data_IF_426453148499
#
_entry.id   IF_426453148499
#
_cell.length_a   1.000
_cell.length_b   1.000
_cell.length_c   1.000
_cell.angle_alpha   90.00
_cell.angle_beta   90.00
_cell.angle_gamma   90.00
#
_symmetry.space_group_name_H-M   'P 1'
#
loop_
_entity.id
_entity.type
_entity.pdbx_description
1 polymer ?
#
# COMPACT_ATOMS: atom_id res chain seq x y z
N UNK A 1 -34.67 24.43 -0.48
CA UNK A 1 -34.17 24.61 -1.51
C UNK A 1 -34.50 23.74 -2.85
N UNK A 2 -34.35 24.99 -3.65
CA UNK A 2 -35.51 24.78 -4.58
C UNK A 2 -34.13 23.38 -5.33
N UNK A 3 -34.56 22.49 -6.04
CA UNK A 3 -34.11 21.11 -6.86
C UNK A 3 -33.43 21.57 -7.64
N UNK A 4 -32.54 22.00 -8.12
CA UNK A 4 -31.76 22.06 -9.49
C UNK A 4 -31.96 21.39 -10.56
N UNK A 5 -32.69 21.07 -11.68
CA UNK A 5 -32.63 20.28 -12.53
C UNK A 5 -31.64 20.89 -14.23
N UNK A 6 -30.69 19.91 -13.46
CA UNK A 6 -30.31 20.11 -15.30
C UNK A 6 -30.45 20.73 -16.61
N UNK A 7 -31.30 20.37 -16.82
CA UNK A 7 -32.13 19.67 -18.08
C UNK A 7 -32.86 21.52 -18.51
N UNK A 8 -33.20 22.18 -17.65
CA UNK A 8 -33.77 23.40 -18.02
C UNK A 8 -32.45 24.59 -18.51
N UNK A 9 -31.27 23.97 -18.21
CA UNK A 9 -29.92 24.67 -18.73
C UNK A 9 -29.53 24.45 -20.18
N UNK A 10 -30.06 23.27 -20.47
CA UNK A 10 -30.44 22.68 -21.94
C UNK A 10 -30.97 23.37 -23.18
N UNK A 11 -30.45 24.21 -24.38
CA UNK A 11 -31.71 24.94 -25.41
C UNK A 11 -32.94 23.36 -25.62
N UNK A 12 -34.10 24.16 -26.16
CA UNK A 12 -35.46 23.63 -26.06
C UNK A 12 -35.09 22.31 -26.93
N UNK A 13 -34.20 22.18 -27.99
CA UNK A 13 -34.53 21.21 -29.17
C UNK A 13 -33.55 20.40 -28.09
N UNK A 14 -32.85 20.21 -27.01
CA UNK A 14 -32.17 19.42 -26.23
C UNK A 14 -33.16 18.77 -25.30
N UNK A 15 -34.04 19.37 -25.12
CA UNK A 15 -35.29 19.04 -23.92
C UNK A 15 -36.00 17.92 -24.15
N UNK A 16 -35.45 16.77 -24.58
CA UNK A 16 -35.94 15.50 -25.04
C UNK A 16 -36.78 15.04 -23.94
N UNK A 17 -38.09 14.09 -23.83
CA UNK A 17 -38.26 13.41 -22.48
C UNK A 17 -37.54 11.90 -22.65
N UNK A 18 -36.64 12.13 -23.52
CA UNK A 18 -35.60 10.52 -23.13
C UNK A 18 -34.29 11.51 -22.47
N UNK A 19 -34.04 12.50 -22.51
CA UNK A 19 -33.04 13.57 -22.00
C UNK A 19 -33.42 13.90 -20.60
N UNK A 20 -34.71 13.75 -20.29
CA UNK A 20 -35.42 14.62 -19.15
C UNK A 20 -35.46 13.19 -18.26
N UNK A 21 -35.49 12.02 -18.48
CA UNK A 21 -35.63 11.28 -17.96
C UNK A 21 -33.98 10.78 -17.40
N UNK A 22 -33.22 10.53 -18.06
CA UNK A 22 -31.67 10.15 -18.37
C UNK A 22 -30.73 11.32 -17.27
N UNK A 23 -31.56 12.88 -17.12
CA UNK A 23 -30.64 13.81 -16.64
C UNK A 23 -31.05 13.42 -15.32
N UNK A 24 -32.58 13.19 -15.25
CA UNK A 24 -33.32 13.02 -13.77
C UNK A 24 -32.74 11.82 -13.19
N UNK A 25 -32.39 10.80 -13.40
CA UNK A 25 -31.71 9.67 -13.01
C UNK A 25 -30.15 9.77 -12.42
N UNK A 26 -29.47 10.30 -13.15
CA UNK A 26 -27.91 10.31 -13.19
C UNK A 26 -27.26 12.00 -12.37
N UNK A 27 -27.87 12.47 -13.99
CA UNK A 27 -26.85 14.29 -13.55
C UNK A 27 -27.42 14.86 -12.74
N UNK A 28 -29.01 15.09 -12.50
CA UNK A 28 -29.00 15.42 -11.16
C UNK A 28 -28.86 14.69 -10.06
N UNK A 29 -28.58 14.03 -9.84
CA UNK A 29 -27.83 12.74 -8.63
C UNK A 29 -26.07 13.59 -8.00
N UNK A 30 -25.86 13.33 -9.54
CA UNK A 30 -24.82 13.53 -9.07
C UNK A 30 -23.99 15.10 -8.99
N UNK A 31 -24.78 15.89 -9.47
CA UNK A 31 -24.54 17.42 -9.07
C UNK A 31 -25.54 17.95 -8.17
N UNK A 32 -26.44 17.14 -7.30
CA UNK A 32 -27.03 17.59 -6.39
C UNK A 32 -25.61 17.45 -4.72
N UNK A 33 -26.09 19.11 -4.03
CA UNK A 33 -24.75 19.48 -3.33
C UNK A 33 -25.09 18.57 -1.97
N UNK A 34 -24.18 17.56 -1.65
CA UNK A 34 -24.33 16.91 -1.03
C UNK A 34 -24.61 17.41 0.75
N UNK A 35 -25.37 16.85 1.23
CA UNK A 35 -26.01 17.19 2.23
C UNK A 35 -24.91 16.81 3.32
N UNK A 36 -23.89 18.33 4.09
CA UNK A 36 -22.69 17.68 4.62
C UNK A 36 -23.10 17.94 5.90
N UNK A 37 -23.51 16.49 7.05
CA UNK A 37 -23.02 17.03 8.54
C UNK A 37 -22.25 17.63 8.85
N UNK A 38 -22.13 18.37 9.37
CA UNK A 38 -21.14 19.01 10.42
C UNK A 38 -21.08 18.03 11.96
N UNK A 39 -20.14 17.10 12.12
CA UNK A 39 -20.48 16.64 13.18
C UNK A 39 -18.71 16.89 14.15
N UNK A 40 -19.09 17.32 15.06
CA UNK A 40 -18.18 17.64 16.34
C UNK A 40 -18.19 16.88 17.51
N UNK A 41 -17.19 16.37 17.67
CA UNK A 41 -16.97 15.10 18.74
C UNK A 41 -15.31 14.91 18.86
N UNK A 42 -15.37 14.14 20.14
CA UNK A 42 -13.82 13.83 20.24
C UNK A 42 -13.39 12.61 19.75
N UNK A 43 -12.14 12.18 19.80
CA UNK A 43 -11.67 11.47 19.27
C UNK A 43 -10.17 10.77 19.82
N UNK A 44 -10.35 9.37 20.49
CA UNK A 44 -9.53 9.56 21.59
C UNK A 44 -10.13 7.88 22.60
N UNK A 45 -9.77 8.29 23.46
CA UNK A 45 -10.08 6.91 24.65
C UNK A 45 -10.70 8.11 25.64
N UNK A 46 -11.85 7.16 25.82
CA UNK A 46 -13.17 7.75 26.74
C UNK A 46 -12.51 8.03 28.46
N UNK A 47 -11.44 8.37 29.44
CA UNK A 47 -11.56 8.40 30.55
C UNK A 47 -12.76 8.01 31.55
N UNK A 48 -12.43 7.34 32.45
CA UNK A 48 -13.70 6.95 33.65
C UNK A 48 -14.47 7.98 34.38
N UNK A 49 -13.64 9.18 33.68
CA UNK A 49 -14.03 10.09 34.49
C UNK A 49 -15.41 11.38 33.50
N UNK A 50 -15.44 10.96 32.31
CA UNK A 50 -16.11 11.59 31.13
C UNK A 50 -17.56 12.12 31.88
N UNK A 51 -17.98 13.23 31.12
CA UNK A 51 -19.34 13.63 31.27
C UNK A 51 -20.37 13.02 30.27
N UNK A 52 -21.60 12.09 30.41
CA UNK A 52 -22.21 11.95 29.06
C UNK A 52 -22.82 12.83 28.33
N UNK A 53 -23.31 14.23 29.23
CA UNK A 53 -24.24 15.06 28.60
C UNK A 53 -23.26 16.42 28.27
N UNK A 54 -21.76 16.27 28.02
CA UNK A 54 -21.07 17.08 27.69
C UNK A 54 -19.91 16.68 26.80
N UNK A 55 -19.52 15.67 27.23
CA UNK A 55 -18.66 15.15 26.27
C UNK A 55 -19.18 14.25 25.13
N UNK A 56 -19.11 14.59 23.85
CA UNK A 56 -19.59 14.32 22.53
C UNK A 56 -18.25 13.33 21.99
N UNK A 57 -18.16 12.14 22.11
CA UNK A 57 -17.43 11.06 21.33
C UNK A 57 -18.26 10.95 20.05
N UNK A 58 -17.21 10.92 18.69
CA UNK A 58 -17.59 9.82 18.00
C UNK A 58 -17.76 8.32 18.16
N UNK A 59 -18.79 7.95 17.58
CA UNK A 59 -18.59 6.59 17.88
C UNK A 59 -18.42 5.84 16.53
N UNK A 60 -17.01 5.07 16.67
CA UNK A 60 -17.06 4.02 15.63
C UNK A 60 -18.04 2.92 14.78
N UNK A 61 -17.55 2.29 14.13
CA UNK A 61 -18.51 0.90 13.48
C UNK A 61 -18.27 0.10 14.51
N UNK A 62 -16.85 -0.52 15.07
CA UNK A 62 -16.80 -1.66 15.66
C UNK A 62 -15.93 -1.30 16.69
N UNK A 63 -16.16 -2.13 18.09
CA UNK A 63 -15.56 -2.10 19.28
C UNK A 63 -13.56 -2.05 19.27
N UNK A 64 -12.76 -2.53 18.08
CA UNK A 64 -11.73 -2.53 17.65
C UNK A 64 -11.23 -1.19 17.34
N UNK A 65 -12.11 -0.27 16.32
CA UNK A 65 -11.78 0.93 16.01
C UNK A 65 -12.09 1.73 17.03
N UNK A 66 -13.17 1.36 17.87
CA UNK A 66 -13.49 2.71 19.19
C UNK A 66 -12.39 2.28 20.28
N UNK A 67 -11.63 1.10 19.97
CA UNK A 67 -10.43 1.03 21.23
C UNK A 67 -9.41 1.78 20.93
N UNK A 68 -9.27 1.72 19.42
CA UNK A 68 -7.88 1.66 18.63
C UNK A 68 -8.18 3.24 17.14
N UNK A 69 -8.54 4.33 17.77
CA UNK A 69 -9.11 5.44 17.15
C UNK A 69 -7.69 6.13 16.26
N UNK A 70 -6.94 6.05 16.93
CA UNK A 70 -5.68 7.00 16.72
C UNK A 70 -4.00 5.83 16.72
N UNK A 71 -4.59 4.89 15.50
CA UNK A 71 -4.07 3.63 15.36
C UNK A 71 -2.55 3.47 14.65
N UNK A 72 -1.27 3.40 15.11
CA UNK A 72 -0.05 3.67 14.58
C UNK A 72 0.12 2.62 13.16
N UNK A 73 0.66 3.19 12.18
CA UNK A 73 0.51 2.80 11.03
C UNK A 73 2.14 2.38 10.71
N UNK A 74 2.03 1.43 10.24
CA UNK A 74 3.73 0.84 9.45
C UNK A 74 3.92 1.22 7.66
N UNK A 75 4.59 2.28 7.79
CA UNK A 75 5.24 2.37 6.29
C UNK A 75 6.65 1.97 6.02
N UNK A 76 6.53 1.34 4.95
CA UNK A 76 7.96 0.68 4.17
C UNK A 76 7.97 2.16 2.99
N UNK A 77 9.41 2.34 3.22
CA UNK A 77 9.90 3.54 2.20
C UNK A 77 11.26 3.13 1.79
N UNK A 78 11.08 2.88 0.44
CA UNK A 78 12.34 2.97 -0.25
C UNK A 78 12.86 3.44 -0.87
N UNK A 79 14.42 3.21 -0.82
CA UNK A 79 15.65 4.29 -0.98
C UNK A 79 15.03 5.55 -1.76
N UNK A 80 14.50 5.93 -2.80
CA UNK A 80 13.83 6.68 -3.51
C UNK A 80 13.16 7.73 -2.68
N UNK A 81 12.68 7.28 -1.43
CA UNK A 81 11.93 8.01 -0.87
C UNK A 81 10.33 7.46 -0.98
N UNK A 82 10.04 7.02 -1.41
CA UNK A 82 8.48 6.23 -2.35
C UNK A 82 8.24 5.58 -1.28
N UNK A 83 7.04 5.33 -0.55
CA UNK A 83 6.64 4.84 0.03
C UNK A 83 5.48 3.30 -0.70
N UNK A 84 6.71 2.30 -0.62
CA UNK A 84 6.17 0.74 -0.75
C UNK A 84 4.93 0.02 -0.74
N UNK A 85 4.98 0.46 0.71
CA UNK A 85 3.56 -0.21 1.69
C UNK A 85 3.49 0.62 2.93
N UNK A 86 1.82 0.49 2.72
CA UNK A 86 1.17 1.06 4.30
C UNK A 86 0.41 -0.07 4.90
N UNK A 87 0.51 -0.78 6.26
CA UNK A 87 -0.17 -1.64 6.65
C UNK A 87 -0.62 -0.63 8.39
N UNK A 88 -1.63 -0.52 8.81
CA UNK A 88 -2.47 -0.58 9.50
C UNK A 88 -2.53 -1.69 11.27
N UNK A 89 -2.76 -1.32 12.00
CA UNK A 89 -2.40 -2.08 12.94
C UNK A 89 -3.74 -3.37 13.06
N UNK A 90 -4.65 -2.74 11.87
CA UNK A 90 -5.79 -3.72 12.07
C UNK A 90 -5.48 -4.89 11.37
N UNK A 91 -5.13 -4.44 10.07
CA UNK A 91 -4.38 -5.21 9.07
C UNK A 91 -3.54 -6.17 9.40
N UNK A 92 -2.53 -5.79 10.68
CA UNK A 92 -1.44 -6.81 11.03
C UNK A 92 -2.11 -7.88 11.63
N UNK A 93 -2.98 -7.43 12.65
CA UNK A 93 -3.75 -8.38 13.25
C UNK A 93 -4.49 -9.22 12.51
N UNK A 94 -4.82 -8.98 11.29
CA UNK A 94 -6.00 -9.59 10.29
C UNK A 94 -5.13 -10.60 9.75
N UNK A 95 -3.95 -10.41 9.04
CA UNK A 95 -3.01 -11.34 8.71
C UNK A 95 -2.24 -12.34 9.44
N UNK A 96 -1.81 -11.86 10.59
CA UNK A 96 -1.39 -12.44 11.72
C UNK A 96 -2.28 -14.05 12.13
N UNK A 97 -4.04 -13.51 12.09
CA UNK A 97 -4.81 -14.57 12.26
C UNK A 97 -4.87 -15.47 10.45
N UNK A 98 -4.96 -15.00 9.80
CA UNK A 98 -4.49 -15.70 8.62
C UNK A 98 -3.63 -16.41 8.54
N UNK A 99 -2.45 -16.20 8.89
CA UNK A 99 -1.35 -17.47 9.42
C UNK A 99 -1.63 -18.11 10.49
N UNK A 100 -2.96 -18.59 10.54
CA UNK A 100 -3.11 -18.92 12.25
C UNK A 100 -2.20 -18.46 13.56
N UNK A 101 -2.07 -17.40 13.53
CA UNK A 101 -1.32 -16.86 15.05
C UNK A 101 -2.68 -16.68 15.66
N UNK A 102 -2.22 -17.49 17.12
CA UNK A 102 -3.28 -16.88 18.54
C UNK A 102 -3.58 -15.23 18.33
N UNK A 103 -4.74 -14.51 17.91
CA UNK A 103 -4.39 -13.31 18.10
C UNK A 103 -5.68 -12.78 18.92
N UNK A 104 -6.11 -13.60 20.17
CA UNK A 104 -6.92 -13.56 21.32
C UNK A 104 -6.54 -12.51 22.33
N UNK A 105 -5.36 -12.24 22.28
CA UNK A 105 -4.58 -11.52 23.34
C UNK A 105 -3.81 -10.59 22.65
N UNK A 106 -3.54 -9.52 22.44
CA UNK A 106 -2.11 -8.36 21.89
C UNK A 106 -1.04 -8.41 22.59
N UNK A 107 -1.38 -8.47 24.03
CA UNK A 107 -0.19 -8.25 24.92
C UNK A 107 0.86 -9.19 24.75
N UNK A 108 0.61 -10.51 24.62
CA UNK A 108 0.52 -11.49 24.82
C UNK A 108 1.09 -11.93 22.92
N UNK A 109 0.85 -11.23 22.09
CA UNK A 109 1.20 -11.35 20.72
C UNK A 109 2.63 -10.38 20.86
N UNK A 110 3.00 -8.95 21.23
CA UNK A 110 3.75 -7.97 21.27
C UNK A 110 4.72 -7.89 22.40
N UNK A 111 4.11 -8.74 23.84
CA UNK A 111 5.10 -8.54 24.78
C UNK A 111 6.25 -9.22 25.16
N UNK A 112 6.38 -10.11 24.38
CA UNK A 112 7.65 -10.78 23.85
C UNK A 112 8.99 -9.46 23.25
N UNK A 113 9.65 -10.04 24.02
CA UNK A 113 11.23 -9.24 23.44
C UNK A 113 12.05 -10.02 22.08
N UNK A 114 11.82 -9.11 21.04
CA UNK A 114 12.30 -9.77 19.75
C UNK A 114 13.37 -9.03 19.54
N UNK A 115 14.44 -9.75 19.62
CA UNK A 115 15.85 -9.15 18.98
C UNK A 115 15.95 -9.52 17.28
N UNK A 116 15.91 -8.34 16.33
CA UNK A 116 16.17 -8.70 15.22
C UNK A 116 17.79 -8.48 15.21
N UNK A 117 18.27 -9.47 14.94
CA UNK A 117 19.70 -9.70 14.59
C UNK A 117 19.60 -10.09 13.22
N UNK A 118 20.17 -8.13 12.95
CA UNK A 118 20.68 -8.54 11.10
C UNK A 118 22.02 -7.85 10.96
N UNK A 119 22.82 -8.58 11.04
CA UNK A 119 24.32 -8.62 11.11
C UNK A 119 24.58 -7.64 9.65
N UNK A 120 25.90 -7.02 9.44
CA UNK A 120 25.80 -5.76 7.76
C UNK A 120 26.68 -7.18 7.61
N UNK A 121 26.65 -8.49 7.24
CA UNK A 121 27.14 -9.48 6.33
C UNK A 121 26.08 -9.49 5.12
N UNK A 122 26.59 -9.67 4.05
CA UNK A 122 26.22 -10.31 3.05
C UNK A 122 25.45 -11.28 2.93
N UNK A 123 24.35 -11.76 2.80
CA UNK A 123 23.96 -13.40 3.04
C UNK A 123 24.37 -14.24 1.70
N UNK A 124 24.56 -13.36 0.46
CA UNK A 124 24.92 -14.11 -0.53
C UNK A 124 26.13 -14.44 -0.52
N UNK A 125 27.02 -13.13 -0.18
CA UNK A 125 28.33 -14.19 -0.30
C UNK A 125 29.06 -15.55 0.63
N UNK A 126 28.33 -15.65 1.77
CA UNK A 126 28.04 -16.66 2.58
C UNK A 126 27.49 -17.76 2.10
N UNK A 127 26.52 -17.96 1.68
CA UNK A 127 26.23 -19.04 0.69
C UNK A 127 26.42 -19.15 -0.15
N UNK A 128 27.58 -18.54 -1.50
CA UNK A 128 28.36 -18.73 -2.75
C UNK A 128 29.77 -18.73 -2.10
N UNK A 129 30.42 -18.93 -1.19
CA UNK A 129 31.85 -18.47 -1.00
C UNK A 129 32.63 -18.93 -1.96
N UNK A 130 32.29 -20.20 -2.52
CA UNK A 130 33.18 -20.34 -3.72
C UNK A 130 32.90 -19.81 -4.96
N UNK A 131 32.09 -18.74 -5.30
CA UNK A 131 31.80 -17.58 -6.87
C UNK A 131 32.46 -16.59 -6.33
N UNK A 132 32.43 -16.12 -5.12
CA UNK A 132 33.33 -14.82 -4.41
C UNK A 132 34.52 -15.08 -3.90
N UNK A 133 35.27 -13.84 -4.70
CA UNK A 133 36.70 -13.85 -4.20
C UNK A 133 37.14 -12.78 -3.68
N UNK A 134 37.73 -12.88 -2.11
CA UNK A 134 38.36 -11.42 -1.26
C UNK A 134 39.12 -10.72 -1.91
N UNK A 135 39.17 -9.57 -2.38
CA UNK A 135 39.97 -8.86 -3.18
C UNK A 135 40.66 -7.46 -1.92
N UNK A 136 41.29 -7.31 -1.60
CA UNK A 136 41.76 -6.10 -0.69
C UNK A 136 41.81 -5.24 -1.62
N UNK A 137 42.13 -3.74 -0.64
CA UNK A 137 41.64 -2.59 -1.61
C UNK A 137 43.04 -1.94 -2.54
N UNK A 138 43.66 -2.80 -3.31
CA UNK A 138 44.74 -3.04 -3.97
C UNK A 138 44.51 -2.96 -5.44
N UNK A 139 44.40 -2.10 -6.22
CA UNK A 139 43.19 -2.35 -7.56
C UNK A 139 43.77 -2.89 -8.75
N UNK A 140 45.56 -3.30 -8.49
CA UNK A 140 46.23 -3.43 -9.57
C UNK A 140 46.10 -4.86 -9.83
N UNK A 141 46.00 -5.87 -8.70
CA UNK A 141 46.26 -7.30 -8.60
C UNK A 141 45.13 -7.84 -9.24
N UNK A 142 43.89 -7.83 -10.18
CA UNK A 142 42.34 -8.48 -10.38
C UNK A 142 43.30 -9.45 -11.32
N UNK A 143 42.51 -10.29 -10.99
CA UNK A 143 43.02 -11.94 -11.57
C UNK A 143 42.27 -12.26 -13.01
N UNK A 144 42.87 -12.11 -14.15
CA UNK A 144 42.33 -12.27 -15.74
C UNK A 144 41.50 -13.42 -15.66
N UNK A 145 39.84 -13.17 -16.14
CA UNK A 145 39.64 -14.58 -16.30
C UNK A 145 39.24 -14.83 -17.32
N UNK A 146 40.05 -15.46 -17.62
CA UNK A 146 40.06 -16.25 -19.67
C UNK A 146 38.76 -16.84 -19.92
N UNK A 147 37.65 -16.08 -20.31
CA UNK A 147 37.15 -16.66 -20.89
C UNK A 147 37.38 -17.20 -22.33
N UNK A 148 37.11 -18.44 -22.25
CA UNK A 148 37.31 -19.72 -23.06
C UNK A 148 36.21 -19.87 -24.33
N UNK A 149 36.02 -19.27 -24.71
CA UNK A 149 34.68 -19.79 -25.78
C UNK A 149 35.07 -20.13 -27.40
N UNK A 150 34.99 -21.72 -27.57
CA UNK A 150 35.04 -22.05 -28.93
C UNK A 150 34.46 -21.63 -30.01
N UNK A 151 35.15 -20.83 -30.82
CA UNK A 151 34.98 -20.03 -32.20
C UNK A 151 34.75 -21.10 -33.26
N UNK A 152 33.25 -21.38 -33.45
CA UNK A 152 33.79 -22.20 -34.89
C UNK A 152 33.21 -21.27 -36.15
N UNK A 153 34.17 -20.74 -37.18
CA UNK A 153 33.77 -19.98 -38.34
C UNK A 153 34.09 -21.09 -39.19
N UNK A 154 32.51 -21.02 -40.10
CA UNK A 154 32.19 -21.88 -41.17
C UNK A 154 32.83 -20.56 -42.56
N UNK A 155 33.84 -20.84 -43.25
CA UNK A 155 34.17 -20.54 -44.49
C UNK A 155 32.93 -21.08 -45.78
N UNK A 156 32.25 -20.18 -46.65
CA UNK A 156 31.50 -20.81 -47.67
C UNK A 156 32.29 -20.32 -48.52
N UNK A 157 32.92 -21.89 -50.06
CA UNK A 157 33.04 -21.77 -50.50
C UNK A 157 32.04 -21.24 -51.71
N UNK A 158 32.27 -20.14 -52.20
CA UNK A 158 30.88 -19.87 -52.87
C UNK A 158 31.01 -20.75 -54.26
N UNK A 159 30.60 -21.63 -54.89
CA UNK A 159 30.76 -22.61 -55.52
C UNK A 159 29.30 -22.62 -56.16
N UNK A 160 29.02 -21.77 -56.84
CA UNK A 160 27.36 -22.93 -57.67
C UNK A 160 27.57 -23.47 -58.69
N UNK A 161 27.47 -24.93 -58.10
CA UNK A 161 27.16 -25.64 -59.25
C UNK A 161 25.78 -25.71 -59.99
N UNK A 162 25.72 -25.59 -61.06
CA UNK A 162 24.84 -25.44 -62.18
C UNK A 162 24.25 -26.79 -62.03
#
# INVERSE_FOLDING_TARGET
MAKRRFINQLPQVNQTETLKKFFGATVDHAFQPGTQAQISGYIGQKPSYFDATKDFYIPEPNLARTAYQLDPAMASVAPDGSISGLSFYDDLIKYLRTENAITTDHNRLFGDDFYGWAPPIDIDKLQNFHQYYWFGDTPDLLPALPLTASSNSFTGDGATHD
#
